data_IF_084601858511
#
_entry.id   IF_084601858511
#
_cell.length_a   1.000
_cell.length_b   1.000
_cell.length_c   1.000
_cell.angle_alpha   90.00
_cell.angle_beta   90.00
_cell.angle_gamma   90.00
#
_symmetry.space_group_name_H-M   'P 1'
#
loop_
_entity.id
_entity.type
_entity.pdbx_description
1 polymer ?
#
# COMPACT_ATOMS: atom_id res chain seq x y z
N UNK A 1 -2.11 5.37 -12.69
CA UNK A 1 -1.87 5.58 -11.11
C UNK A 1 -0.27 6.35 -11.52
N UNK A 2 0.15 7.30 -10.83
CA UNK A 2 1.31 7.92 -10.42
C UNK A 2 1.55 8.98 -11.71
N UNK A 3 2.78 9.60 -11.64
CA UNK A 3 2.67 10.86 -12.50
C UNK A 3 2.78 10.58 -13.43
N UNK A 4 1.78 11.33 -14.34
CA UNK A 4 1.74 11.50 -15.86
C UNK A 4 2.72 12.36 -16.48
N UNK A 5 2.55 12.48 -17.78
CA UNK A 5 3.31 13.46 -18.32
C UNK A 5 3.02 14.88 -18.33
N UNK A 6 4.01 16.11 -18.29
CA UNK A 6 3.12 17.04 -18.08
C UNK A 6 2.41 17.95 -18.61
N UNK A 7 1.81 17.31 -19.66
CA UNK A 7 0.71 18.21 -20.32
C UNK A 7 -0.35 17.21 -19.71
N UNK A 8 -0.75 16.11 -19.18
CA UNK A 8 -1.50 15.65 -18.58
C UNK A 8 -2.35 15.54 -17.35
N UNK A 9 -3.66 16.22 -17.02
CA UNK A 9 -3.83 15.88 -15.87
C UNK A 9 -4.11 14.98 -15.25
N UNK A 10 -4.11 14.41 -13.82
CA UNK A 10 -4.27 13.56 -13.01
C UNK A 10 -5.47 13.39 -12.01
N UNK A 11 -6.49 12.92 -12.11
CA UNK A 11 -7.24 13.15 -11.42
C UNK A 11 -7.04 12.33 -9.85
N UNK A 12 -7.51 12.56 -8.53
CA UNK A 12 -7.38 11.91 -7.45
C UNK A 12 -8.82 12.62 -6.73
N UNK A 13 -9.50 11.52 -6.54
CA UNK A 13 -10.95 11.30 -6.35
C UNK A 13 -11.49 11.30 -4.93
N UNK A 14 -12.18 11.93 -4.23
CA UNK A 14 -12.38 12.33 -2.64
C UNK A 14 -14.33 11.85 -2.98
N UNK A 15 -15.22 11.32 -3.94
CA UNK A 15 -16.40 11.37 -3.91
C UNK A 15 -17.31 10.88 -2.59
N UNK A 16 -17.03 10.94 -1.65
CA UNK A 16 -17.26 10.55 -0.62
C UNK A 16 -16.62 11.20 0.59
N UNK A 17 -17.52 11.55 1.51
CA UNK A 17 -16.53 12.90 2.56
C UNK A 17 -16.16 11.92 3.16
N UNK A 18 -16.70 10.66 3.34
CA UNK A 18 -15.56 9.59 4.79
C UNK A 18 -14.52 9.31 3.70
N UNK A 19 -14.07 9.98 2.74
CA UNK A 19 -13.04 9.79 2.11
C UNK A 19 -11.83 10.83 2.39
N UNK A 20 -12.49 11.96 2.84
CA UNK A 20 -11.61 13.23 3.45
C UNK A 20 -10.81 13.35 5.13
N UNK A 21 -10.04 11.97 5.33
CA UNK A 21 -9.77 11.61 6.94
C UNK A 21 -8.56 12.06 6.20
N UNK A 22 -7.53 12.55 6.91
CA UNK A 22 -6.19 12.80 6.85
C UNK A 22 -5.00 11.41 6.10
N UNK A 23 -5.51 10.36 6.90
CA UNK A 23 -4.75 8.84 6.56
C UNK A 23 -5.15 8.97 4.60
N UNK A 24 -6.94 8.91 4.41
CA UNK A 24 -6.49 8.40 2.93
C UNK A 24 -6.00 9.77 2.33
N UNK A 25 -6.58 10.93 2.23
CA UNK A 25 -5.67 12.25 1.47
C UNK A 25 -4.08 11.77 1.56
N UNK A 26 -2.97 11.41 2.50
CA UNK A 26 -1.94 11.08 2.24
C UNK A 26 -1.95 9.46 1.42
N UNK A 27 -2.81 8.84 1.61
CA UNK A 27 -2.56 7.79 0.67
C UNK A 27 -2.91 8.01 -0.61
N UNK A 28 -3.69 8.34 -1.10
CA UNK A 28 -4.11 9.14 -2.64
C UNK A 28 -3.39 9.74 -2.83
N UNK A 29 -2.43 10.73 -2.33
CA UNK A 29 -1.53 11.73 -3.03
C UNK A 29 0.08 10.83 -3.03
N UNK A 30 0.08 9.65 -2.27
CA UNK A 30 1.90 8.78 -2.35
C UNK A 30 1.28 8.28 -3.82
N UNK A 31 -0.09 7.29 -4.09
CA UNK A 31 -0.16 6.80 -5.49
C UNK A 31 -0.22 8.08 -6.55
N UNK A 32 -0.55 9.46 -6.20
CA UNK A 32 -0.43 10.30 -7.05
C UNK A 32 1.27 10.47 -7.58
N UNK A 33 1.95 10.08 -6.33
CA UNK A 33 3.36 10.61 -6.47
C UNK A 33 3.96 9.25 -6.67
N UNK A 34 3.84 8.00 -7.47
CA UNK A 34 4.29 6.94 -7.85
C UNK A 34 4.23 6.07 -6.43
N UNK A 35 3.85 6.00 -5.91
CA UNK A 35 3.96 4.61 -4.70
C UNK A 35 2.82 3.83 -4.77
N UNK A 36 2.87 2.57 -4.79
CA UNK A 36 2.46 1.43 -5.14
C UNK A 36 1.92 1.23 -3.45
N UNK A 37 1.00 0.27 -3.09
CA UNK A 37 0.81 -0.15 -1.67
C UNK A 37 1.69 -1.61 -1.31
N UNK A 38 1.88 -0.88 -0.17
CA UNK A 38 3.47 -2.17 0.44
C UNK A 38 2.89 -3.57 0.43
N UNK A 39 1.41 -3.47 0.27
CA UNK A 39 1.43 -5.29 -0.30
C UNK A 39 1.29 -5.75 -1.63
N UNK A 40 1.42 -4.90 -2.80
CA UNK A 40 1.80 -5.34 -3.91
C UNK A 40 3.38 -5.36 -3.85
N UNK A 41 4.56 -4.99 -3.29
CA UNK A 41 5.77 -5.04 -3.55
C UNK A 41 6.33 -6.30 -4.08
N UNK A 42 7.39 -6.57 -4.64
CA UNK A 42 7.92 -8.21 -5.54
C UNK A 42 8.30 -8.48 -4.11
N UNK A 43 8.87 -8.21 -3.16
CA UNK A 43 9.38 -9.33 -1.75
C UNK A 43 8.25 -9.47 -1.07
N UNK A 44 7.34 -8.83 -1.43
CA UNK A 44 5.93 -9.35 -0.18
C UNK A 44 5.93 -10.44 0.95
N UNK A 45 6.10 -11.31 -0.56
CA UNK A 45 5.58 -12.99 0.26
C UNK A 45 6.85 -13.20 1.47
N UNK A 46 7.79 -12.47 1.40
CA UNK A 46 8.99 -12.87 2.49
C UNK A 46 8.33 -12.57 4.08
N UNK A 47 7.75 -11.18 4.25
CA UNK A 47 6.85 -10.93 4.93
C UNK A 47 5.30 -11.09 4.93
N UNK A 48 4.67 -11.42 4.16
CA UNK A 48 3.57 -11.33 4.81
C UNK A 48 2.81 -12.87 3.42
N UNK A 49 1.42 -12.97 4.06
CA UNK A 49 0.86 -14.46 3.05
C UNK A 49 -0.59 -14.06 2.73
N UNK A 50 -0.87 -13.82 1.64
CA UNK A 50 -2.14 -13.34 1.39
C UNK A 50 -3.12 -15.01 0.89
N UNK A 51 -4.19 -14.99 2.26
CA UNK A 51 -5.38 -15.87 1.96
C UNK A 51 -6.46 -15.81 0.83
N UNK A 52 -6.02 -15.97 0.08
CA UNK A 52 -6.96 -15.96 -1.08
C UNK A 52 -8.16 -16.53 -1.29
N UNK A 53 -8.36 -17.52 -0.24
CA UNK A 53 -9.82 -18.45 0.02
C UNK A 53 -10.63 -17.31 1.05
N UNK A 54 -10.05 -15.88 1.85
CA UNK A 54 -10.71 -15.40 2.58
C UNK A 54 -11.57 -13.95 1.55
N UNK A 55 -10.51 -13.92 0.23
CA UNK A 55 -10.97 -12.69 -0.48
C UNK A 55 -12.07 -12.53 -1.33
N UNK A 56 -12.84 -11.21 -1.56
CA UNK A 56 -14.42 -11.65 -2.01
C UNK A 56 -13.19 -11.80 -3.74
N UNK A 57 -13.94 -12.75 -4.78
CA UNK A 57 -13.82 -13.11 -5.95
C UNK A 57 -13.27 -11.69 -7.05
N UNK A 58 -14.24 -11.03 -6.96
CA UNK A 58 -13.84 -10.00 -7.28
C UNK A 58 -12.92 -8.65 -7.57
N UNK A 59 -12.10 -9.05 -6.26
CA UNK A 59 -10.97 -8.05 -5.49
C UNK A 59 -9.74 -8.55 -5.33
N UNK A 60 -9.97 -10.29 -5.82
CA UNK A 60 -8.52 -10.82 -6.09
C UNK A 60 -7.37 -9.96 -6.94
N UNK A 61 -7.62 -9.66 -7.95
CA UNK A 61 -6.70 -8.18 -8.52
C UNK A 61 -5.97 -7.33 -7.51
N UNK A 62 -6.19 -7.27 -6.39
CA UNK A 62 -6.16 -5.87 -5.41
C UNK A 62 -4.71 -6.55 -4.64
N UNK A 63 -4.65 -8.05 -4.45
CA UNK A 63 -3.48 -8.63 -3.78
C UNK A 63 -2.62 -8.99 -4.83
N UNK A 64 -2.39 -8.64 -6.07
CA UNK A 64 -1.26 -8.86 -7.20
C UNK A 64 -0.39 -8.08 -7.06
N UNK A 65 1.03 -8.89 -7.64
CA UNK A 65 2.35 -8.21 -6.52
C UNK A 65 2.65 -7.64 -8.29
N UNK A 66 3.48 -6.68 -7.62
CA UNK A 66 4.13 -6.08 -9.19
C UNK A 66 5.64 -6.96 -9.42
N UNK A 67 6.09 -6.90 -10.73
CA UNK A 67 7.29 -7.65 -11.02
C UNK A 67 8.74 -6.83 -10.78
N UNK A 68 10.18 -7.26 -10.33
CA UNK A 68 10.75 -6.16 -9.97
C UNK A 68 10.81 -5.45 -11.10
N UNK A 69 10.63 -5.62 -12.50
CA UNK A 69 10.43 -4.44 -13.53
C UNK A 69 9.50 -3.21 -13.28
N UNK A 70 8.78 -3.43 -12.65
CA UNK A 70 7.51 -2.56 -12.71
C UNK A 70 7.76 -1.51 -10.99
N UNK A 71 8.45 -2.46 -10.02
CA UNK A 71 8.44 -1.83 -8.86
C UNK A 71 10.13 -2.09 -8.32
N UNK A 72 10.10 -1.11 -7.61
CA UNK A 72 11.24 -0.91 -7.01
C UNK A 72 11.45 -0.81 -5.20
N UNK A 73 12.04 -1.55 -4.59
CA UNK A 73 11.87 -1.61 -3.12
C UNK A 73 13.04 -0.64 -2.46
N UNK A 74 13.40 0.21 -3.43
CA UNK A 74 14.34 1.34 -3.07
C UNK A 74 15.23 0.83 -1.42
N UNK A 75 15.74 -0.47 -2.28
CA UNK A 75 16.26 -0.95 -0.80
C UNK A 75 15.75 -1.13 1.18
N UNK A 76 14.54 -0.44 0.71
CA UNK A 76 13.60 -0.63 1.93
C UNK A 76 13.19 -1.39 2.62
N UNK A 77 13.55 -1.78 4.18
CA UNK A 77 12.92 -2.99 4.44
C UNK A 77 11.51 -2.72 4.42
N UNK A 78 10.47 -3.88 4.53
CA UNK A 78 9.05 -4.00 4.26
C UNK A 78 8.50 -3.70 5.59
N UNK A 79 7.19 -2.46 5.06
CA UNK A 79 6.83 -1.94 6.39
C UNK A 79 5.41 -2.27 6.53
N UNK A 80 5.10 -3.21 7.74
CA UNK A 80 3.30 -3.69 7.91
C UNK A 80 3.08 -2.62 8.28
N UNK A 81 3.47 -1.59 8.86
CA UNK A 81 2.84 0.14 9.79
C UNK A 81 2.43 1.12 8.50
N UNK A 82 2.70 1.01 7.48
CA UNK A 82 2.97 1.79 6.09
C UNK A 82 1.41 2.24 6.12
N UNK A 83 1.45 3.53 6.02
CA UNK A 83 0.46 3.99 5.50
C UNK A 83 -0.50 3.39 4.34
N UNK A 84 0.76 2.91 2.93
CA UNK A 84 0.34 2.72 1.70
C UNK A 84 0.21 1.02 1.77
N UNK A 85 -0.05 0.24 3.06
CA UNK A 85 0.08 -0.94 3.54
C UNK A 85 -1.88 -1.54 3.72
N UNK A 86 -2.34 -2.55 3.16
CA UNK A 86 -3.43 -2.69 3.37
C UNK A 86 -3.88 -3.07 4.57
N UNK A 87 -5.03 -3.42 5.54
CA UNK A 87 -5.49 -3.67 6.61
C UNK A 87 -5.53 -5.30 6.50
N UNK A 88 -5.06 -6.18 7.35
CA UNK A 88 -4.94 -7.56 7.36
C UNK A 88 -6.29 -8.01 6.88
N UNK A 89 -7.71 -7.50 6.67
CA UNK A 89 -8.74 -7.60 7.17
C UNK A 89 -9.44 -7.12 5.36
N UNK A 90 -8.31 -6.26 4.66
CA UNK A 90 -8.85 -5.84 3.43
C UNK A 90 -9.65 -6.15 2.33
N UNK A 91 -10.51 -6.05 2.19
CA UNK A 91 -11.39 -6.95 0.77
C UNK A 91 -12.03 -8.41 1.66
N UNK A 92 -12.25 -8.93 2.84
CA UNK A 92 -12.69 -9.71 3.21
C UNK A 92 -14.03 -9.88 3.34
N UNK A 93 -13.89 -11.36 2.58
CA UNK A 93 -15.50 -11.83 2.24
C UNK A 93 -16.15 -12.37 3.39
N UNK A 94 -15.56 -12.19 4.45
CA UNK A 94 -15.79 -13.07 5.63
C UNK A 94 -15.62 -12.87 7.09
N UNK A 95 -15.33 -11.83 7.32
CA UNK A 95 -14.48 -11.40 7.97
C UNK A 95 -12.53 -11.67 9.02
N UNK A 96 -12.37 -12.54 8.04
CA UNK A 96 -11.28 -13.40 8.31
C UNK A 96 -9.97 -12.60 7.64
N UNK A 97 -8.77 -13.04 8.39
CA UNK A 97 -7.92 -12.16 7.83
C UNK A 97 -7.34 -12.20 6.33
N UNK A 98 -7.27 -11.85 5.15
CA UNK A 98 -6.56 -11.91 3.83
C UNK A 98 -5.58 -11.55 3.49
N UNK A 99 -4.71 -11.04 4.85
CA UNK A 99 -3.20 -10.54 4.74
C UNK A 99 -2.76 -11.09 6.07
N UNK A 100 -1.42 -11.93 5.79
CA UNK A 100 -1.01 -12.43 7.52
C UNK A 100 -0.08 -12.33 7.90
N UNK A 101 0.82 -11.12 8.41
CA UNK A 101 2.05 -11.39 8.68
C UNK A 101 3.29 -12.71 8.98
N UNK A 102 4.26 -12.80 8.43
CA UNK A 102 5.17 -13.96 8.83
C UNK A 102 5.41 -13.89 10.01
N UNK A 103 6.08 -12.66 10.77
CA UNK A 103 6.53 -12.15 11.63
C UNK A 103 5.68 -12.65 13.04
N UNK A 104 6.60 -12.67 13.91
CA UNK A 104 5.69 -13.18 15.37
C UNK A 104 5.06 -11.54 15.86
N UNK A 105 4.08 -11.07 15.13
CA UNK A 105 3.73 -9.52 15.10
C UNK A 105 1.55 -9.71 14.91
N UNK A 106 1.41 -8.67 15.98
CA UNK A 106 -0.21 -9.06 15.66
C UNK A 106 -0.53 -8.24 14.54
N UNK A 107 -1.38 -8.92 13.79
CA UNK A 107 -2.04 -8.58 12.71
C UNK A 107 -2.90 -7.47 12.28
N UNK A 108 -3.02 -6.70 13.77
CA UNK A 108 -3.82 -5.27 13.98
C UNK A 108 -2.71 -4.01 13.91
N UNK A 109 -1.79 -4.82 13.61
CA UNK A 109 -0.24 -3.74 13.04
C UNK A 109 -0.43 -3.57 11.80
N UNK A 110 -1.08 -4.29 10.76
CA UNK A 110 -0.90 -4.31 9.47
C UNK A 110 -1.50 -2.92 9.00
N UNK A 111 -1.12 -2.10 8.26
CA UNK A 111 -1.60 -0.32 7.97
C UNK A 111 -2.20 0.51 8.88
N UNK A 112 -1.89 0.23 10.52
CA UNK A 112 -2.44 1.40 11.13
C UNK A 112 -1.77 2.72 10.99
N UNK A 113 -1.06 2.86 10.27
CA UNK A 113 -0.49 4.25 10.29
C UNK A 113 -1.53 5.58 10.15
N UNK A 114 -1.81 6.61 10.27
CA UNK A 114 -2.64 7.67 10.41
C UNK A 114 -1.80 8.77 9.57
N UNK A 115 -0.30 8.83 9.35
CA UNK A 115 0.77 9.32 9.16
C UNK A 115 1.38 8.77 7.70
N UNK A 116 2.46 9.12 7.42
CA UNK A 116 3.69 8.32 6.54
C UNK A 116 4.64 7.94 7.80
N UNK A 117 4.86 6.72 7.57
CA UNK A 117 6.08 6.15 8.55
C UNK A 117 7.43 6.74 7.74
N UNK A 118 8.41 7.01 8.64
CA UNK A 118 9.97 7.09 8.50
C UNK A 118 9.87 6.21 7.36
N UNK A 119 10.15 5.18 6.94
CA UNK A 119 10.04 4.30 5.90
C UNK A 119 9.50 4.90 4.45
N UNK A 120 8.33 5.13 4.54
CA UNK A 120 7.51 6.28 3.39
C UNK A 120 8.02 7.21 2.96
N UNK A 121 8.57 7.91 4.46
CA UNK A 121 9.31 9.58 3.80
C UNK A 121 10.61 9.19 3.02
N UNK A 122 11.28 8.10 3.87
CA UNK A 122 12.68 7.90 3.10
C UNK A 122 12.61 7.40 1.85
N UNK A 123 11.49 6.11 1.42
CA UNK A 123 11.37 6.06 0.30
C UNK A 123 10.98 7.47 -1.21
N UNK A 124 10.41 8.14 -0.22
CA UNK A 124 10.14 9.61 -0.93
C UNK A 124 10.89 10.06 -1.41
N UNK A 125 11.76 10.74 -0.28
CA UNK A 125 13.19 11.61 -0.64
C UNK A 125 14.26 10.49 -1.17
N UNK A 126 14.36 9.24 -1.45
CA UNK A 126 15.17 8.46 -2.16
C UNK A 126 14.52 8.05 -3.71
N UNK A 127 13.61 8.36 -3.91
CA UNK A 127 12.64 8.71 -5.02
C UNK A 127 12.90 9.37 -6.00
N UNK A 128 12.65 10.84 -5.49
CA UNK A 128 12.84 12.46 -5.63
C UNK A 128 14.37 12.74 -5.24
N UNK A 129 15.05 12.08 -5.10
CA UNK A 129 16.59 12.64 -4.64
C UNK A 129 16.72 14.23 -3.37
N UNK A 130 15.70 14.01 -2.77
CA UNK A 130 15.72 14.74 -1.71
C UNK A 130 16.23 14.76 -0.44
N UNK A 131 16.91 15.73 0.25
CA UNK A 131 18.50 15.93 1.05
C UNK A 131 17.49 15.60 2.22
#
# INVERSE_FOLDING_TARGET
>A
MGRQKASDSQDVSFENSDCLYQNIVIDELLHAVRFAHEQARPDRDTYVKINYENIQSSRKNNSDRYSTTKADTLQKVYDLTSIMHHKWNAFSKNGLPTISPKANVSQSTMGSASVMTDSDIEKVKSYYLCA
#
